data_IF_319965999906
#
_entry.id   IF_319965999906
#
_cell.length_a   1.000
_cell.length_b   1.000
_cell.length_c   1.000
_cell.angle_alpha   90.00
_cell.angle_beta   90.00
_cell.angle_gamma   90.00
#
_symmetry.space_group_name_H-M   'P 1'
#
loop_
_entity.id
_entity.type
_entity.pdbx_description
1 polymer ?
#
# COMPACT_ATOMS: atom_id res chain seq x y z
N UNK A 1 -19.57 -8.54 -38.34
CA UNK A 1 -20.31 -7.91 -37.62
C UNK A 1 -20.45 -8.13 -36.06
N UNK A 2 -20.25 -6.70 -35.31
CA UNK A 2 -19.31 -7.21 -33.92
C UNK A 2 -21.03 -5.90 -33.26
N UNK A 3 -21.78 -6.77 -32.86
CA UNK A 3 -23.01 -5.99 -32.32
C UNK A 3 -23.99 -6.25 -31.04
N UNK A 4 -22.95 -6.67 -30.12
CA UNK A 4 -23.37 -6.87 -29.01
C UNK A 4 -23.23 -5.46 -27.97
N UNK A 5 -21.58 -5.63 -27.90
CA UNK A 5 -20.87 -4.80 -26.79
C UNK A 5 -21.12 -3.95 -26.78
N UNK A 6 -20.62 -2.86 -27.92
CA UNK A 6 -20.53 -1.54 -28.12
C UNK A 6 -22.16 -0.96 -28.20
N UNK A 7 -23.34 -1.55 -28.20
CA UNK A 7 -24.78 -1.44 -28.00
C UNK A 7 -25.42 -1.34 -26.24
N UNK A 8 -24.87 -1.96 -25.40
CA UNK A 8 -25.22 -1.58 -24.41
C UNK A 8 -24.57 -0.37 -23.37
N UNK A 9 -22.94 -0.66 -23.78
CA UNK A 9 -22.38 0.71 -23.22
C UNK A 9 -23.01 2.16 -24.03
N UNK A 10 -22.98 2.00 -25.04
CA UNK A 10 -23.70 3.31 -25.85
C UNK A 10 -25.12 3.62 -25.35
N UNK A 11 -25.85 2.29 -24.54
CA UNK A 11 -27.00 2.60 -24.28
C UNK A 11 -27.07 3.70 -22.85
N UNK A 12 -26.53 2.75 -22.17
CA UNK A 12 -25.55 3.60 -20.96
C UNK A 12 -25.21 4.79 -20.65
N UNK A 13 -24.14 5.12 -22.09
CA UNK A 13 -23.85 6.54 -21.76
C UNK A 13 -25.12 7.86 -22.69
N UNK A 14 -25.83 7.03 -23.10
CA UNK A 14 -27.19 7.99 -23.42
C UNK A 14 -27.97 7.95 -22.38
N UNK A 15 -28.42 7.05 -21.45
CA UNK A 15 -29.21 7.33 -20.34
C UNK A 15 -28.25 7.89 -19.05
N UNK A 16 -27.30 8.16 -19.19
CA UNK A 16 -25.98 9.04 -18.20
C UNK A 16 -26.19 10.50 -18.81
N UNK A 17 -26.33 10.67 -19.85
CA UNK A 17 -26.53 12.29 -20.55
C UNK A 17 -27.74 12.84 -20.03
N UNK A 18 -29.10 11.82 -20.35
CA UNK A 18 -30.31 11.94 -20.19
C UNK A 18 -30.60 12.33 -18.80
N UNK A 19 -30.03 11.48 -18.21
CA UNK A 19 -29.71 11.90 -16.28
C UNK A 19 -29.78 13.47 -16.31
N UNK A 20 -28.40 13.48 -16.39
CA UNK A 20 -27.53 14.66 -16.27
C UNK A 20 -28.63 15.83 -16.70
N UNK A 21 -28.88 15.74 -18.29
CA UNK A 21 -29.93 16.65 -18.79
C UNK A 21 -30.91 17.38 -17.43
N UNK A 22 -31.73 16.04 -16.94
CA UNK A 22 -32.80 16.47 -16.01
C UNK A 22 -32.69 16.68 -15.16
N UNK A 23 -31.44 16.51 -14.21
CA UNK A 23 -30.88 16.94 -13.11
C UNK A 23 -30.65 18.44 -13.19
N UNK A 24 -29.57 18.88 -14.21
CA UNK A 24 -29.90 20.66 -14.56
C UNK A 24 -30.94 20.68 -15.04
N UNK A 25 -32.30 20.17 -14.94
CA UNK A 25 -33.83 20.91 -14.86
C UNK A 25 -33.74 21.40 -16.34
N UNK A 26 -32.99 20.75 -17.62
CA UNK A 26 -32.99 21.39 -19.03
C UNK A 26 -33.92 20.44 -19.75
N UNK A 27 -34.22 21.49 -20.58
CA UNK A 27 -34.89 21.02 -21.52
C UNK A 27 -34.48 20.44 -22.91
N UNK A 28 -34.43 19.92 -23.64
CA UNK A 28 -34.34 19.32 -25.08
C UNK A 28 -33.41 20.71 -25.85
N UNK A 29 -34.35 21.65 -26.20
CA UNK A 29 -34.26 23.05 -26.35
C UNK A 29 -33.32 23.90 -25.77
N UNK A 30 -33.53 23.65 -24.39
CA UNK A 30 -32.43 24.63 -23.85
C UNK A 30 -30.79 23.88 -24.15
N UNK A 31 -30.62 22.80 -24.32
CA UNK A 31 -29.67 21.98 -24.42
C UNK A 31 -29.05 22.56 -25.98
N UNK A 32 -30.05 22.31 -26.74
CA UNK A 32 -29.70 22.61 -28.25
C UNK A 32 -29.24 23.88 -28.38
N UNK A 33 -29.99 24.71 -28.22
CA UNK A 33 -29.51 26.60 -27.67
C UNK A 33 -28.25 26.62 -27.49
N UNK A 34 -27.63 26.43 -26.05
CA UNK A 34 -26.46 26.05 -25.54
C UNK A 34 -25.25 25.68 -26.74
N UNK A 35 -25.94 24.48 -27.51
CA UNK A 35 -24.93 24.16 -28.54
C UNK A 35 -24.91 24.14 -29.98
N UNK A 36 -25.44 25.63 -30.28
CA UNK A 36 -26.02 26.21 -31.28
C UNK A 36 -26.41 25.24 -32.42
N UNK A 37 -27.16 24.48 -32.28
CA UNK A 37 -27.40 23.59 -32.53
C UNK A 37 -29.08 23.25 -33.19
N UNK A 38 -29.69 22.51 -33.81
CA UNK A 38 -31.46 22.48 -34.08
C UNK A 38 -31.81 21.05 -32.40
N UNK A 39 -32.82 21.22 -32.06
CA UNK A 39 -33.43 20.50 -31.02
C UNK A 39 -33.65 19.01 -32.23
N UNK A 40 -34.05 18.93 -32.42
CA UNK A 40 -33.74 17.30 -33.31
C UNK A 40 -32.55 16.76 -33.38
N UNK A 41 -31.09 17.60 -33.36
CA UNK A 41 -29.97 17.16 -32.49
C UNK A 41 -29.85 16.31 -31.30
N UNK A 42 -30.65 17.01 -30.55
CA UNK A 42 -30.61 16.30 -28.83
C UNK A 42 -31.63 14.79 -28.99
N UNK A 43 -32.72 15.47 -29.23
CA UNK A 43 -33.52 13.86 -29.53
C UNK A 43 -32.87 12.92 -30.05
N UNK A 44 -32.05 13.11 -31.63
CA UNK A 44 -31.44 12.03 -32.17
C UNK A 44 -30.40 11.22 -31.05
N UNK A 45 -29.71 11.97 -30.62
CA UNK A 45 -29.06 10.66 -29.65
C UNK A 45 -29.71 10.63 -28.35
N UNK A 46 -30.61 11.18 -27.64
CA UNK A 46 -31.01 11.09 -26.99
C UNK A 46 -32.08 9.45 -26.96
N UNK A 47 -32.53 9.65 -28.13
CA UNK A 47 -33.57 8.33 -28.80
C UNK A 47 -32.36 7.26 -29.36
N UNK A 48 -31.21 7.35 -29.23
CA UNK A 48 -29.94 6.56 -29.84
C UNK A 48 -30.01 6.27 -31.39
N UNK A 49 -30.55 7.22 -31.83
CA UNK A 49 -30.88 7.36 -33.98
C UNK A 49 -29.81 8.10 -34.38
N UNK A 50 -28.99 8.90 -33.52
CA UNK A 50 -27.56 9.38 -33.86
C UNK A 50 -26.79 9.26 -33.02
N UNK A 51 -25.46 8.89 -33.35
CA UNK A 51 -24.48 8.51 -32.54
C UNK A 51 -23.39 9.79 -31.87
N UNK A 52 -23.38 9.89 -31.30
CA UNK A 52 -22.13 11.50 -30.70
C UNK A 52 -21.01 10.68 -30.64
N UNK A 53 -19.95 11.54 -31.80
CA UNK A 53 -18.21 11.31 -31.41
C UNK A 53 -17.72 11.52 -29.69
N UNK A 54 -16.30 12.08 -30.07
CA UNK A 54 -16.04 12.05 -28.25
C UNK A 54 -16.07 13.86 -28.12
N UNK A 55 -16.04 14.62 -29.31
CA UNK A 55 -15.65 15.84 -29.25
C UNK A 55 -17.53 16.60 -29.61
N UNK A 56 -18.47 15.66 -29.47
CA UNK A 56 -19.80 16.26 -29.73
C UNK A 56 -20.49 15.50 -27.99
N UNK A 57 -20.07 14.52 -27.44
CA UNK A 57 -19.95 14.47 -26.50
C UNK A 57 -19.30 15.16 -25.15
N UNK A 58 -18.06 15.90 -25.65
CA UNK A 58 -17.62 16.92 -24.46
C UNK A 58 -18.36 18.04 -24.96
N UNK A 59 -18.52 18.32 -25.82
CA UNK A 59 -19.79 19.89 -26.02
C UNK A 59 -20.78 19.55 -25.25
N UNK A 60 -21.48 18.71 -25.36
CA UNK A 60 -22.94 18.25 -24.52
C UNK A 60 -22.84 18.28 -23.36
N UNK A 61 -21.65 17.32 -22.95
CA UNK A 61 -21.44 17.81 -21.25
C UNK A 61 -20.89 18.80 -20.62
N UNK A 62 -20.55 20.06 -20.92
CA UNK A 62 -20.19 21.43 -21.09
C UNK A 62 -21.03 22.21 -21.22
N UNK A 63 -22.17 21.77 -21.98
CA UNK A 63 -23.70 22.47 -21.65
C UNK A 63 -24.68 21.63 -20.83
N UNK A 64 -24.14 20.91 -20.75
CA UNK A 64 -25.19 20.10 -19.38
C UNK A 64 -24.54 20.31 -17.87
N UNK A 65 -22.95 21.22 -18.07
CA UNK A 65 -22.35 21.55 -16.82
C UNK A 65 -21.77 20.22 -15.65
N UNK A 66 -21.44 19.13 -16.60
CA UNK A 66 -21.47 18.41 -15.86
C UNK A 66 -20.14 17.53 -16.44
N UNK A 67 -18.92 16.85 -15.33
CA UNK A 67 -17.66 16.77 -15.75
C UNK A 67 -17.65 15.39 -16.56
N UNK A 68 -17.06 15.82 -18.06
CA UNK A 68 -17.36 14.71 -18.63
C UNK A 68 -16.44 13.23 -18.45
N UNK A 69 -15.22 13.75 -17.22
CA UNK A 69 -14.58 12.13 -16.77
C UNK A 69 -15.67 11.61 -15.82
N UNK A 70 -16.07 11.99 -14.94
CA UNK A 70 -17.32 11.04 -14.58
C UNK A 70 -18.25 10.88 -14.73
N UNK A 71 -18.58 11.17 -16.37
CA UNK A 71 -19.53 9.92 -16.87
C UNK A 71 -19.07 9.25 -17.97
N UNK A 72 -18.11 9.49 -18.34
CA UNK A 72 -17.32 8.23 -18.40
C UNK A 72 -16.25 6.81 -17.32
N UNK A 73 -16.27 7.46 -16.24
CA UNK A 73 -16.24 6.46 -14.73
C UNK A 73 -17.61 5.59 -14.53
N UNK A 74 -18.67 6.33 -14.89
CA UNK A 74 -19.87 5.78 -14.99
C UNK A 74 -19.88 5.21 -15.58
N UNK A 75 -19.38 5.55 -16.72
CA UNK A 75 -20.15 4.44 -18.12
C UNK A 75 -18.87 3.42 -18.08
N UNK A 76 -17.60 3.36 -17.19
CA UNK A 76 -16.74 2.43 -17.16
C UNK A 76 -17.06 0.90 -16.42
N UNK A 77 -17.70 1.44 -15.08
CA UNK A 77 -18.51 0.51 -13.77
C UNK A 77 -19.42 -0.44 -14.90
N UNK A 78 -19.17 -1.78 -14.85
CA UNK A 78 -19.83 -2.80 -15.28
C UNK A 78 -21.14 -2.78 -13.92
N UNK A 79 -21.93 -3.22 -14.55
CA UNK A 79 -23.10 -3.67 -13.57
C UNK A 79 -23.51 -4.77 -12.57
N UNK A 80 -22.01 -5.41 -12.34
CA UNK A 80 -22.05 -6.70 -11.86
C UNK A 80 -21.33 -6.94 -10.86
N UNK A 81 -20.51 -5.83 -9.73
CA UNK A 81 -19.95 -6.06 -9.04
C UNK A 81 -21.04 -5.41 -7.39
N UNK A 82 -21.49 -6.70 -6.49
CA UNK A 82 -22.11 -6.01 -5.52
C UNK A 82 -20.70 -5.68 -4.50
N UNK A 83 -21.30 -4.54 -3.71
CA UNK A 83 -20.10 -4.41 -2.19
C UNK A 83 -19.00 -4.79 -2.03
N UNK A 84 -17.67 -3.01 -3.34
CA UNK A 84 -17.64 -2.62 -1.92
C UNK A 84 -17.71 -1.31 -2.25
N UNK A 85 -18.54 0.03 -1.76
CA UNK A 85 -18.49 1.20 -1.97
C UNK A 85 -17.36 1.65 -1.29
N UNK A 86 -15.93 1.16 -1.33
CA UNK A 86 -15.11 2.05 -1.10
C UNK A 86 -14.70 3.16 -1.68
N UNK A 87 -16.09 4.11 -1.21
CA UNK A 87 -15.90 5.98 -1.93
C UNK A 87 -14.57 6.30 -1.44
N UNK A 88 -14.18 6.72 -2.32
CA UNK A 88 -12.66 7.38 -2.72
C UNK A 88 -12.35 8.16 -1.60
N UNK A 89 -11.61 8.10 -1.09
CA UNK A 89 -11.48 9.04 0.58
C UNK A 89 -11.03 10.43 0.14
N UNK A 90 -10.22 10.96 -1.00
CA UNK A 90 -10.00 11.97 -1.64
C UNK A 90 -11.44 12.56 -2.42
N UNK A 91 -12.17 11.75 -3.10
CA UNK A 91 -13.52 12.57 -3.54
C UNK A 91 -14.11 12.82 -2.30
N UNK A 92 -14.57 11.96 -1.28
CA UNK A 92 -15.08 12.34 0.03
C UNK A 92 -14.74 13.19 0.77
N UNK A 93 -13.45 13.52 0.65
CA UNK A 93 -12.89 14.81 1.50
C UNK A 93 -12.71 16.13 0.59
N UNK A 94 -13.45 15.89 -1.03
CA UNK A 94 -13.16 16.90 -1.96
C UNK A 94 -11.55 17.47 -1.95
N UNK A 95 -10.93 16.88 -1.64
CA UNK A 95 -9.23 16.95 -2.31
C UNK A 95 -8.73 16.33 -3.33
N UNK A 96 -7.70 16.69 -4.08
CA UNK A 96 -7.48 16.18 -5.43
C UNK A 96 -5.71 15.52 -4.65
N UNK A 97 -5.27 14.27 -5.42
CA UNK A 97 -3.59 13.82 -5.38
C UNK A 97 -2.61 15.01 -5.56
N UNK A 98 -2.99 16.28 -5.94
CA UNK A 98 -1.98 17.61 -5.42
C UNK A 98 -1.89 18.41 -4.59
N UNK A 99 -3.44 18.61 -3.64
CA UNK A 99 -3.95 18.92 -2.59
C UNK A 99 -2.69 17.79 -1.29
N UNK A 100 -2.67 16.44 -1.66
CA UNK A 100 -2.63 15.42 -0.28
C UNK A 100 -0.74 16.05 -0.58
N UNK A 101 0.04 15.72 -2.27
CA UNK A 101 1.11 15.69 -2.37
C UNK A 101 1.58 17.34 -1.60
N UNK A 102 0.70 18.40 -1.76
CA UNK A 102 0.99 19.36 -1.44
C UNK A 102 1.43 19.38 0.53
N UNK A 103 0.30 19.07 1.27
CA UNK A 103 0.28 19.03 2.67
C UNK A 103 1.69 18.01 2.93
N UNK A 104 1.85 16.58 2.48
CA UNK A 104 2.64 15.97 2.87
C UNK A 104 4.06 16.13 2.43
N UNK A 105 4.47 17.07 1.44
CA UNK A 105 5.55 17.88 1.27
C UNK A 105 6.02 18.94 2.77
N UNK A 106 4.58 19.87 2.96
CA UNK A 106 4.66 20.68 4.00
C UNK A 106 5.01 20.09 5.35
N UNK A 107 5.05 18.90 5.82
CA UNK A 107 4.77 17.62 6.82
C UNK A 107 5.91 16.61 6.61
N UNK A 108 6.33 16.83 6.66
CA UNK A 108 7.68 15.70 6.70
C UNK A 108 7.62 14.28 7.80
N UNK A 109 6.85 14.85 8.75
CA UNK A 109 6.41 13.86 9.89
C UNK A 109 5.38 12.90 9.85
N UNK A 110 4.48 13.69 8.85
CA UNK A 110 3.28 12.91 8.16
C UNK A 110 3.80 12.53 7.20
N UNK A 111 4.33 13.00 6.46
CA UNK A 111 4.84 12.27 5.21
C UNK A 111 5.69 10.47 5.65
N UNK A 112 6.76 10.78 6.49
CA UNK A 112 7.52 9.08 7.02
C UNK A 112 5.94 8.83 7.99
N UNK A 113 5.60 9.07 8.46
CA UNK A 113 4.10 8.08 8.96
C UNK A 113 3.37 7.63 7.64
N UNK A 114 2.86 8.17 6.60
CA UNK A 114 1.98 7.50 5.71
C UNK A 114 2.75 6.69 4.86
N UNK A 115 3.91 7.17 4.62
CA UNK A 115 5.23 5.84 4.35
C UNK A 115 5.45 4.89 4.80
N UNK A 116 5.59 4.93 6.38
CA UNK A 116 5.58 3.56 6.95
C UNK A 116 4.05 2.61 6.55
N UNK A 117 2.83 3.30 6.73
CA UNK A 117 1.74 2.33 6.34
C UNK A 117 1.95 2.13 4.82
N UNK A 118 2.22 2.71 3.75
CA UNK A 118 2.54 2.32 2.46
C UNK A 118 3.08 1.22 2.72
N UNK A 119 4.56 1.12 3.19
CA UNK A 119 5.57 0.21 2.96
C UNK A 119 4.85 -1.31 3.48
N UNK A 120 4.19 -1.39 5.08
CA UNK A 120 3.54 -2.11 5.07
C UNK A 120 2.05 -2.67 4.28
N UNK A 121 1.50 -2.10 3.79
CA UNK A 121 0.59 -2.12 2.61
C UNK A 121 1.83 -3.27 1.12
N UNK A 122 2.68 -2.39 0.99
CA UNK A 122 2.97 -2.73 -0.30
C UNK A 122 4.45 -4.08 0.13
N UNK A 123 4.66 -4.43 1.30
CA UNK A 123 5.01 -5.97 1.87
C UNK A 123 3.82 -6.76 1.47
N UNK A 124 2.95 -6.04 1.68
CA UNK A 124 1.68 -7.62 1.87
C UNK A 124 1.45 -7.85 0.41
N UNK A 125 0.99 -6.88 -0.54
CA UNK A 125 0.63 -6.77 -2.04
C UNK A 125 1.64 -8.06 -2.68
N UNK A 126 3.18 -7.59 -2.09
CA UNK A 126 4.39 -7.87 -3.19
C UNK A 126 4.99 -9.10 -2.83
N UNK A 127 5.14 -9.83 -1.35
CA UNK A 127 5.36 -10.64 -1.10
C UNK A 127 4.51 -11.30 0.33
N UNK A 128 3.56 -11.25 0.92
CA UNK A 128 2.23 -12.32 1.47
C UNK A 128 1.06 -12.59 0.17
N UNK A 129 0.94 -12.39 -0.94
CA UNK A 129 0.09 -12.71 -1.54
C UNK A 129 0.77 -14.06 -2.67
N UNK A 130 0.89 -15.07 -1.50
CA UNK A 130 1.93 -16.07 -2.14
C UNK A 130 0.81 -17.72 -1.82
N UNK A 131 0.83 -18.73 -2.86
CA UNK A 131 -0.21 -19.38 -2.52
C UNK A 131 0.18 -20.57 -1.69
N UNK A 132 1.03 -20.77 -0.92
CA UNK A 132 1.95 -21.06 0.08
C UNK A 132 1.45 -20.63 1.88
N UNK A 133 1.04 -19.30 1.60
CA UNK A 133 1.04 -18.39 2.44
C UNK A 133 -0.45 -18.12 2.57
N UNK A 134 -0.85 -18.40 3.94
CA UNK A 134 -2.49 -18.24 4.33
C UNK A 134 -2.70 -17.76 5.83
N UNK A 135 -3.86 -16.67 5.99
CA UNK A 135 -3.81 -16.50 7.38
C UNK A 135 -3.37 -15.21 8.00
N UNK A 136 -3.14 -13.88 6.48
CA UNK A 136 -2.43 -12.72 6.71
C UNK A 136 -3.04 -12.10 8.02
N UNK A 137 -2.30 -11.69 9.04
CA UNK A 137 -3.06 -10.70 10.15
C UNK A 137 -2.08 -10.05 10.47
N UNK A 138 -2.66 -8.67 10.57
CA UNK A 138 -2.26 -7.21 11.09
C UNK A 138 -2.60 -7.18 12.44
N UNK A 139 -1.27 -7.58 13.54
CA UNK A 139 -1.61 -6.84 14.76
C UNK A 139 -1.80 -6.00 14.94
N UNK A 140 -3.44 -5.54 15.90
CA UNK A 140 -4.14 -4.46 16.47
C UNK A 140 -2.91 -3.90 17.41
N UNK A 141 -2.93 -2.21 17.23
CA UNK A 141 -2.19 -1.37 17.43
C UNK A 141 -2.68 -1.35 19.24
N UNK A 142 -3.54 -1.52 18.89
CA UNK A 142 -3.96 -2.03 20.70
C UNK A 142 -4.01 -3.30 21.71
N UNK A 143 -3.01 -4.56 20.67
CA UNK A 143 -2.54 -5.55 21.84
C UNK A 143 -1.12 -5.72 21.65
N UNK A 144 -0.73 -4.48 22.69
CA UNK A 144 0.79 -4.39 23.21
C UNK A 144 1.98 -5.41 23.41
N UNK A 145 0.82 -6.89 23.45
CA UNK A 145 1.25 -7.97 24.37
C UNK A 145 2.26 -8.78 23.36
N UNK A 146 2.14 -8.58 22.00
CA UNK A 146 2.53 -9.18 21.12
C UNK A 146 2.77 -8.38 19.86
N UNK A 147 3.82 -8.92 19.19
CA UNK A 147 4.68 -7.84 18.52
C UNK A 147 5.18 -8.25 17.29
N UNK A 148 4.76 -7.60 16.13
CA UNK A 148 4.88 -7.88 15.13
C UNK A 148 4.18 -7.06 13.92
N UNK A 149 4.74 -6.60 12.54
CA UNK A 149 3.63 -5.93 11.74
C UNK A 149 2.42 -7.12 10.99
N UNK A 150 3.24 -8.07 11.00
CA UNK A 150 2.06 -9.34 10.35
C UNK A 150 2.68 -10.54 10.65
N UNK A 151 1.47 -11.40 10.70
CA UNK A 151 1.51 -12.84 11.21
C UNK A 151 0.85 -13.55 10.08
N UNK A 152 1.42 -14.65 9.72
CA UNK A 152 0.89 -15.39 8.75
C UNK A 152 1.31 -16.81 9.16
N UNK A 153 1.06 -17.61 8.34
CA UNK A 153 1.08 -19.20 8.33
C UNK A 153 1.61 -19.21 7.07
N UNK A 154 2.90 -19.79 6.77
CA UNK A 154 3.38 -20.56 5.57
C UNK A 154 3.97 -21.58 5.41
N UNK A 155 3.23 -23.27 4.53
CA UNK A 155 3.50 -24.42 4.79
C UNK A 155 3.24 -24.81 5.93
N UNK A 156 2.41 -24.49 6.95
CA UNK A 156 2.11 -25.02 7.83
C UNK A 156 2.58 -24.31 9.79
N UNK A 157 3.30 -23.25 9.07
CA UNK A 157 4.22 -23.04 10.00
C UNK A 157 4.04 -21.23 10.60
N UNK A 158 3.57 -21.33 11.84
CA UNK A 158 3.30 -19.70 12.06
C UNK A 158 5.15 -18.59 11.99
N UNK A 159 4.65 -17.43 11.25
CA UNK A 159 5.67 -16.58 11.17
C UNK A 159 4.95 -14.94 11.65
N UNK A 160 6.42 -14.64 12.26
CA UNK A 160 5.70 -12.99 12.74
C UNK A 160 7.12 -12.50 11.76
N UNK A 161 6.20 -11.76 11.13
CA UNK A 161 7.87 -10.39 10.22
C UNK A 161 7.25 -8.91 11.18
N UNK A 162 8.56 -8.34 11.05
CA UNK A 162 8.44 -7.15 11.42
C UNK A 162 9.38 -6.10 10.06
N UNK A 163 7.96 -4.98 9.62
CA UNK A 163 8.70 -4.40 9.07
C UNK A 163 8.89 -3.19 9.34
N UNK A 164 10.65 -3.01 8.32
CA UNK A 164 11.14 -1.36 9.03
C UNK A 164 11.69 -0.68 7.88
N UNK A 165 11.86 0.67 7.66
CA UNK A 165 12.10 1.52 6.30
C UNK A 165 13.52 2.31 6.93
N UNK A 166 13.93 2.20 5.67
CA UNK A 166 15.32 3.09 5.82
C UNK A 166 15.33 4.50 6.59
N UNK A 167 16.25 5.12 7.83
CA UNK A 167 16.34 6.24 7.62
C UNK A 167 16.81 7.28 6.68
N UNK A 168 16.14 8.15 6.33
CA UNK A 168 16.79 8.96 5.15
C UNK A 168 17.94 9.74 5.34
N UNK A 169 18.46 10.12 6.24
CA UNK A 169 19.55 10.89 6.99
C UNK A 169 20.61 9.41 6.68
N UNK A 170 20.34 8.41 6.31
CA UNK A 170 21.32 7.85 6.53
C UNK A 170 21.93 6.97 5.04
N UNK A 171 21.07 7.76 4.21
CA UNK A 171 21.43 6.93 2.64
C UNK A 171 22.49 7.72 2.26
N UNK A 172 23.33 6.80 1.41
CA UNK A 172 24.75 7.19 0.67
C UNK A 172 24.71 6.54 -0.61
N UNK A 173 24.55 6.62 -1.53
CA UNK A 173 25.25 6.17 -2.92
C UNK A 173 26.72 5.99 -2.95
N UNK A 174 27.02 4.61 -3.05
CA UNK A 174 28.87 4.42 -3.06
C UNK A 174 29.11 4.17 -4.43
N UNK A 175 30.34 3.40 -4.37
CA UNK A 175 31.00 2.66 -5.86
C UNK A 175 30.29 1.43 -6.03
N UNK A 176 29.87 1.11 -4.76
CA UNK A 176 29.31 -0.80 -5.29
C UNK A 176 27.87 -0.74 -5.02
N UNK A 177 27.12 0.63 -5.24
CA UNK A 177 25.50 0.27 -4.50
C UNK A 177 25.19 1.05 -3.42
N UNK A 178 23.84 1.18 -2.92
CA UNK A 178 23.88 1.93 -2.37
C UNK A 178 23.66 1.70 -0.19
N UNK A 179 24.03 2.12 0.36
CA UNK A 179 24.30 1.86 1.81
C UNK A 179 23.28 2.60 2.55
N UNK A 180 22.60 2.21 3.78
CA UNK A 180 21.99 2.97 4.43
C UNK A 180 21.84 1.95 5.65
N UNK A 181 20.75 2.43 7.08
CA UNK A 181 20.43 2.09 8.18
C UNK A 181 18.94 2.26 8.57
N UNK A 182 18.44 0.38 9.12
CA UNK A 182 17.03 0.77 9.66
C UNK A 182 17.02 0.98 11.28
N UNK A 183 16.24 1.30 12.13
CA UNK A 183 15.88 1.18 13.28
C UNK A 183 15.13 0.01 13.41
N UNK A 184 15.54 -0.93 14.50
CA UNK A 184 15.53 -1.98 14.94
C UNK A 184 15.00 -2.09 16.16
N UNK A 185 13.95 -0.90 16.79
CA UNK A 185 13.46 -0.56 18.32
C UNK A 185 12.06 -0.87 18.68
N UNK A 186 11.45 -0.98 20.01
CA UNK A 186 10.21 -0.69 20.37
C UNK A 186 9.96 0.59 19.74
N UNK A 187 8.15 1.13 19.62
CA UNK A 187 7.95 2.88 19.67
C UNK A 187 8.45 3.70 20.93
N UNK A 188 8.32 2.25 21.84
CA UNK A 188 8.41 2.92 23.64
C UNK A 188 9.01 2.11 24.54
N UNK A 189 9.76 2.80 25.44
CA UNK A 189 10.56 2.29 26.42
C UNK A 189 9.67 1.04 27.08
N UNK A 190 10.38 -0.30 27.43
CA UNK A 190 8.91 -1.21 27.81
C UNK A 190 10.11 -2.03 28.40
N UNK A 191 9.70 -2.41 30.24
CA UNK A 191 10.16 -3.43 30.81
C UNK A 191 10.17 -5.21 29.98
N UNK A 192 10.99 -5.62 29.65
CA UNK A 192 10.95 -7.04 29.03
C UNK A 192 11.50 -8.04 30.16
N UNK A 193 10.99 -9.72 29.71
CA UNK A 193 11.88 -10.53 30.48
C UNK A 193 13.17 -10.99 29.46
N UNK A 194 14.24 -11.06 29.97
CA UNK A 194 15.32 -11.60 29.01
C UNK A 194 15.23 -13.74 29.27
N UNK A 195 15.50 -13.92 28.45
CA UNK A 195 15.36 -15.70 29.03
C UNK A 195 16.23 -16.53 30.24
N UNK A 196 17.00 -15.14 30.75
CA UNK A 196 17.95 -15.38 31.33
C UNK A 196 16.82 -15.56 32.72
N UNK A 197 15.69 -14.99 32.50
CA UNK A 197 14.37 -14.14 33.97
C UNK A 197 15.00 -12.69 34.05
N UNK A 198 16.08 -12.08 33.83
CA UNK A 198 16.04 -11.05 34.31
C UNK A 198 15.25 -9.82 33.65
N UNK A 199 14.98 -9.18 34.21
CA UNK A 199 14.34 -7.81 33.91
C UNK A 199 14.64 -6.81 33.28
N UNK A 200 14.68 -6.00 32.17
CA UNK A 200 15.23 -4.71 31.46
C UNK A 200 14.07 -4.15 31.05
N UNK A 201 14.86 -2.66 31.28
CA UNK A 201 14.26 -1.83 30.96
C UNK A 201 14.36 -1.17 29.47
N UNK A 202 14.18 -1.35 28.49
CA UNK A 202 14.02 -1.20 27.31
C UNK A 202 13.70 -0.53 25.96
N UNK A 203 14.58 -0.23 25.16
CA UNK A 203 13.69 -0.10 23.75
C UNK A 203 14.07 -1.14 22.85
N UNK A 204 15.25 -1.72 23.16
CA UNK A 204 15.73 -2.75 22.10
C UNK A 204 14.94 -3.86 21.92
N UNK A 205 15.03 -4.31 20.50
CA UNK A 205 14.09 -5.81 20.37
C UNK A 205 14.68 -6.92 21.12
N UNK A 206 14.07 -7.97 21.55
CA UNK A 206 14.88 -9.11 21.91
C UNK A 206 15.14 -10.16 20.61
N UNK A 207 15.91 -11.24 20.78
CA UNK A 207 16.46 -11.92 19.91
C UNK A 207 15.03 -13.01 19.65
N UNK A 208 14.59 -13.44 18.42
CA UNK A 208 13.45 -14.66 18.85
C UNK A 208 12.15 -13.57 18.88
N UNK A 209 12.29 -12.46 19.48
CA UNK A 209 11.00 -11.63 19.48
C UNK A 209 9.83 -11.76 17.59
N UNK A 210 10.48 -11.89 16.46
CA UNK A 210 9.29 -11.80 15.28
C UNK A 210 10.88 -12.62 14.55
N UNK A 211 10.42 -13.73 13.59
CA UNK A 211 11.21 -14.63 13.03
C UNK A 211 12.02 -13.46 11.92
N UNK A 212 11.05 -12.80 10.74
CA UNK A 212 11.70 -12.29 9.60
C UNK A 212 11.61 -10.99 10.04
N UNK A 213 12.83 -10.17 9.67
CA UNK A 213 13.01 -8.63 9.10
C UNK A 213 12.84 -8.17 7.99
N UNK A 214 11.78 -7.56 7.74
CA UNK A 214 11.50 -7.10 6.24
C UNK A 214 11.76 -5.52 6.16
N UNK A 215 12.92 -5.04 5.55
CA UNK A 215 13.07 -3.65 5.35
C UNK A 215 13.14 -2.69 4.02
N UNK A 216 11.62 -2.35 3.76
CA UNK A 216 11.80 -1.62 2.97
C UNK A 216 13.26 -1.03 2.12
N UNK A 217 13.66 -0.66 1.06
CA UNK A 217 14.62 0.07 0.17
C UNK A 217 14.16 1.04 -0.82
N UNK A 218 12.71 0.94 -0.81
CA UNK A 218 12.48 1.64 -2.36
C UNK A 218 13.14 3.30 -2.08
N UNK A 219 13.92 3.84 -0.80
CA UNK A 219 14.36 5.03 -1.19
C UNK A 219 15.84 5.03 -1.72
N UNK A 220 16.44 3.98 -1.97
CA UNK A 220 18.03 3.53 -2.95
C UNK A 220 17.66 3.65 -4.41
N UNK A 221 16.40 3.06 -4.71
CA UNK A 221 16.25 3.05 -6.56
C UNK A 221 15.04 3.43 -6.48
N UNK A 222 13.89 4.37 -5.95
CA UNK A 222 12.70 4.38 -6.31
C UNK A 222 11.62 3.44 -7.03
N UNK A 223 12.10 1.76 -6.46
CA UNK A 223 11.35 0.82 -6.84
C UNK A 223 11.12 0.36 -5.07
N UNK A 224 9.35 -0.15 -5.14
CA UNK A 224 8.93 -1.19 -4.08
C UNK A 224 10.10 -2.41 -3.96
N UNK A 225 10.71 -2.15 -2.67
CA UNK A 225 11.90 -3.58 -3.04
C UNK A 225 12.04 -4.08 -1.20
N UNK A 226 12.36 -4.99 -0.98
CA UNK A 226 12.20 -5.34 0.55
C UNK A 226 13.48 -6.22 0.11
N UNK A 227 14.72 -5.93 1.60
CA UNK A 227 15.25 -6.91 1.84
C UNK A 227 14.91 -7.59 3.14
N UNK A 228 15.27 -8.56 3.32
CA UNK A 228 14.80 -9.76 4.36
C UNK A 228 16.54 -10.10 5.34
N UNK A 229 16.28 -10.50 6.45
CA UNK A 229 16.88 -11.34 7.21
C UNK A 229 16.35 -12.07 8.45
N UNK A 230 16.74 -13.16 9.13
CA UNK A 230 16.06 -13.93 10.41
C UNK A 230 16.46 -13.13 11.08
N UNK A 231 15.89 -12.41 12.36
CA UNK A 231 16.14 -12.30 13.61
C UNK A 231 17.24 -12.63 14.59
N UNK A 232 17.54 -14.14 14.28
CA UNK A 232 18.57 -14.87 14.93
C UNK A 232 19.85 -14.03 14.46
N UNK A 233 19.75 -13.83 12.50
CA UNK A 233 20.63 -13.96 12.18
C UNK A 233 21.57 -11.79 12.50
N UNK A 234 20.58 -10.92 12.82
CA UNK A 234 20.69 -9.68 13.53
C UNK A 234 21.44 -9.24 14.41
N UNK A 235 22.75 -8.25 14.07
CA UNK A 235 23.76 -8.00 14.90
C UNK A 235 22.93 -7.09 16.53
N UNK A 236 23.96 -8.08 17.53
CA UNK A 236 23.30 -7.43 18.81
C UNK A 236 23.45 -6.45 19.63
N UNK A 237 23.23 -5.54 20.08
CA UNK A 237 23.46 -4.59 21.35
C UNK A 237 24.77 -4.00 21.45
N UNK A 238 25.48 -3.01 20.78
CA UNK A 238 27.06 -3.01 21.13
C UNK A 238 26.87 -2.00 22.59
N UNK A 239 25.77 -1.96 22.90
CA UNK A 239 25.49 -1.01 24.47
C UNK A 239 26.21 -1.29 25.86
N UNK A 240 27.01 0.08 26.22
CA UNK A 240 28.10 -0.55 26.83
C UNK A 240 27.07 -0.70 28.85
N UNK A 241 25.78 -0.13 28.94
CA UNK A 241 24.88 0.41 29.53
C UNK A 241 24.34 -1.26 30.11
N UNK A 242 24.73 -1.99 28.68
CA UNK A 242 24.03 -3.43 28.85
C UNK A 242 24.86 -4.60 29.90
N UNK A 243 24.86 -5.79 30.71
CA UNK A 243 25.62 -6.28 30.61
C UNK A 243 26.11 -6.85 29.53
N UNK A 244 27.18 -7.82 29.52
CA UNK A 244 27.58 -8.62 28.44
C UNK A 244 26.77 -10.06 27.95
N UNK A 245 26.05 -10.28 29.15
CA UNK A 245 24.90 -11.50 28.68
C UNK A 245 23.35 -10.85 28.60
N UNK A 246 22.71 -9.80 29.07
CA UNK A 246 22.22 -8.84 28.11
C UNK A 246 22.25 -8.39 26.70
N UNK A 247 23.54 -8.06 26.15
CA UNK A 247 23.60 -7.87 25.53
C UNK A 247 23.34 -9.34 23.88
N UNK A 248 23.69 -10.28 24.68
CA UNK A 248 23.26 -11.82 23.68
C UNK A 248 21.79 -11.89 23.50
N UNK A 249 20.57 -11.10 24.29
CA UNK A 249 19.40 -11.19 23.72
C UNK A 249 18.90 -10.48 23.22
N UNK A 250 19.52 -8.75 23.46
CA UNK A 250 19.26 -7.92 22.47
C UNK A 250 19.62 -7.42 21.49
N UNK A 251 18.73 -6.93 20.64
CA UNK A 251 18.77 -6.82 18.87
C UNK A 251 20.00 -5.27 19.29
N UNK A 252 20.29 -5.01 17.82
CA UNK A 252 21.21 -3.54 17.69
C UNK A 252 19.98 -2.60 17.43
N UNK A 253 19.78 -1.13 17.89
CA UNK A 253 19.00 -0.68 17.53
C UNK A 253 19.22 -0.13 16.00
N UNK A 254 20.49 0.17 15.42
CA UNK A 254 20.40 0.72 14.66
C UNK A 254 21.42 -0.59 13.42
N UNK A 255 20.92 -1.29 12.61
CA UNK A 255 20.90 -2.16 11.42
C UNK A 255 21.60 -1.53 9.84
N UNK A 256 22.72 -1.56 9.46
CA UNK A 256 23.38 -0.83 8.51
C UNK A 256 22.40 -1.93 7.33
N UNK A 257 22.62 -1.35 6.17
CA UNK A 257 21.84 -2.13 4.95
C UNK A 257 22.28 -1.23 3.80
N UNK A 258 22.56 -2.72 3.03
CA UNK A 258 22.98 -2.46 1.79
C UNK A 258 22.41 -2.99 0.24
N UNK A 259 22.42 -1.95 -0.28
CA UNK A 259 22.02 -2.42 -1.98
C UNK A 259 22.84 -2.64 -2.92
N UNK A 260 22.93 -3.58 -3.88
CA UNK A 260 22.40 -4.95 -3.87
C UNK A 260 22.47 -5.59 -2.27
N UNK A 261 21.68 -6.45 -1.35
CA UNK A 261 21.85 -6.75 0.21
C UNK A 261 23.27 -7.56 0.04
N UNK A 262 23.59 -7.90 1.12
CA UNK A 262 24.67 -8.45 1.76
C UNK A 262 24.16 -9.28 3.27
N UNK A 263 24.79 -10.31 3.36
CA UNK A 263 24.56 -11.01 4.32
C UNK A 263 24.45 -10.51 5.83
N UNK A 264 23.95 -10.94 6.59
CA UNK A 264 22.62 -11.56 6.75
C UNK A 264 21.39 -11.42 5.61
N UNK A 265 21.37 -10.26 5.00
CA UNK A 265 20.40 -10.07 4.48
C UNK A 265 20.20 -10.43 2.74
N UNK A 266 18.78 -10.80 2.24
CA UNK A 266 18.58 -11.48 0.99
C UNK A 266 17.45 -10.25 0.61
N UNK A 267 17.25 -10.87 -0.54
CA UNK A 267 16.11 -9.77 -1.49
C UNK A 267 14.99 -10.98 -1.63
N UNK A 268 15.00 -11.85 -0.87
CA UNK A 268 14.08 -13.04 -1.30
C UNK A 268 13.61 -13.85 0.01
N UNK A 269 12.46 -13.00 0.41
CA UNK A 269 11.22 -13.62 1.61
C UNK A 269 11.72 -15.08 1.54
N UNK A 270 11.33 -16.10 0.76
CA UNK A 270 10.83 -17.14 1.01
C UNK A 270 12.16 -18.02 0.45
N UNK A 271 13.40 -17.78 0.41
CA UNK A 271 14.39 -18.45 0.60
C UNK A 271 14.63 -18.69 2.29
N UNK A 272 14.41 -17.21 2.88
CA UNK A 272 14.32 -17.66 4.19
C UNK A 272 13.95 -17.98 5.28
N UNK A 273 11.76 -18.43 4.65
CA UNK A 273 10.63 -18.86 5.30
C UNK A 273 11.30 -20.67 5.11
N UNK A 274 11.80 -20.70 3.39
CA UNK A 274 12.28 -22.00 3.50
C UNK A 274 13.12 -22.50 4.92
N UNK A 275 14.23 -21.77 4.50
CA UNK A 275 15.02 -22.29 5.95
C UNK A 275 14.58 -22.24 7.27
N UNK A 276 13.61 -21.29 7.88
CA UNK A 276 13.13 -21.66 9.09
C UNK A 276 12.14 -22.30 9.32
N UNK A 277 11.40 -23.12 7.59
CA UNK A 277 10.64 -23.84 8.20
C UNK A 277 11.84 -25.23 8.47
N UNK A 278 12.65 -25.65 7.53
CA UNK A 278 13.91 -26.52 7.97
C UNK A 278 14.29 -26.86 9.17
N UNK A 279 14.41 -25.48 9.77
CA UNK A 279 15.39 -25.50 11.25
C UNK A 279 14.46 -25.82 12.34
N UNK A 280 12.83 -25.19 11.70
CA UNK A 280 11.79 -26.06 13.32
C UNK A 280 11.54 -27.48 12.69
N UNK A 281 11.56 -27.94 11.81
CA UNK A 281 11.09 -29.79 11.47
C UNK A 281 12.70 -29.93 12.34
N UNK A 282 13.41 -29.73 12.22
CA UNK A 282 15.08 -29.91 12.49
C UNK A 282 14.77 -30.39 14.21
N UNK A 283 14.07 -29.71 14.92
CA UNK A 283 14.06 -29.43 16.46
C UNK A 283 13.38 -29.72 16.59
N UNK A 284 12.42 -30.22 16.14
CA UNK A 284 11.33 -31.31 16.63
C UNK A 284 11.23 -32.43 16.00
N UNK A 285 12.69 -32.96 15.41
CA UNK A 285 12.92 -34.48 15.44
C UNK A 285 13.70 -35.14 16.54
#
# INVERSE_FOLDING_TARGET
>A
MTRSVFSQEYEKLRRLLIAARREASLTQSDVASVLGKPQPFVSKYERGERRLDVVEFLQVADALAVDPVAILRQLRTRSSDNQDNTEDILETWSITPNDLTTILKQSPSLQGMLFGYIAEFKLEELWLEHPDIAGVVKDDDHDRRKKGDRRFIYKGHSFILEAKSLQTSSIKHTSDGWTGSTQVDASDRREIVLPSGEKVNTTLLLVGEFDVLAVNVFPFENNWNFVFAKNQDLPRSTYRGYTPEQRQYLLASLIPITWPPEPPFTDNLYYLLDELVEERFSRTS
#
